data_IF_668454495917
#
_entry.id   IF_668454495917
#
_cell.length_a   1.000
_cell.length_b   1.000
_cell.length_c   1.000
_cell.angle_alpha   90.00
_cell.angle_beta   90.00
_cell.angle_gamma   90.00
#
_symmetry.space_group_name_H-M   'P 1'
#
loop_
_entity.id
_entity.type
_entity.pdbx_description
1 polymer ?
#
# COMPACT_ATOMS: atom_id res chain seq x y z
N UNK A 1 -15.36 6.96 -16.58
CA UNK A 1 -15.16 8.19 -16.26
C UNK A 1 -13.91 9.08 -16.66
N UNK A 2 -14.33 10.05 -16.79
CA UNK A 2 -13.08 10.95 -17.70
C UNK A 2 -12.23 12.25 -16.55
N UNK A 3 -11.37 11.60 -16.21
CA UNK A 3 -10.84 12.23 -14.88
C UNK A 3 -10.10 13.73 -15.40
N UNK A 4 -10.33 14.44 -15.04
CA UNK A 4 -9.40 15.77 -15.92
C UNK A 4 -8.37 16.10 -14.81
N UNK A 5 -7.11 15.19 -14.64
CA UNK A 5 -6.51 14.80 -13.56
C UNK A 5 -5.49 15.75 -13.78
N UNK A 6 -5.18 17.09 -14.67
CA UNK A 6 -3.93 18.11 -14.53
C UNK A 6 -4.35 18.78 -13.57
N UNK A 7 -5.78 19.30 -13.24
CA UNK A 7 -6.43 20.06 -12.27
C UNK A 7 -6.96 19.57 -11.20
N UNK A 8 -6.74 18.18 -10.83
CA UNK A 8 -7.07 17.55 -9.53
C UNK A 8 -5.83 16.81 -9.13
N UNK A 9 -4.68 17.24 -8.68
CA UNK A 9 -3.20 16.31 -8.61
C UNK A 9 -3.73 15.52 -7.43
N UNK A 10 -4.46 15.77 -6.65
CA UNK A 10 -4.84 14.88 -5.32
C UNK A 10 -5.80 13.94 -5.18
N UNK A 11 -6.53 13.50 -6.13
CA UNK A 11 -7.69 12.79 -6.91
C UNK A 11 -7.52 11.30 -6.93
N UNK A 12 -6.37 10.71 -7.26
CA UNK A 12 -5.68 9.45 -6.97
C UNK A 12 -5.35 8.92 -5.60
N UNK A 13 -5.13 9.81 -5.01
CA UNK A 13 -5.11 9.64 -3.68
C UNK A 13 -6.39 9.69 -2.47
N UNK A 14 -7.43 10.29 -3.08
CA UNK A 14 -8.70 10.31 -2.51
C UNK A 14 -9.52 9.26 -2.66
N UNK A 15 -9.20 9.07 -4.20
CA UNK A 15 -9.99 7.80 -4.70
C UNK A 15 -9.37 6.87 -3.66
N UNK A 16 -8.02 6.53 -3.59
CA UNK A 16 -7.84 5.19 -3.26
C UNK A 16 -7.82 5.07 -1.53
N UNK A 17 -8.03 6.70 -1.00
CA UNK A 17 -8.52 6.45 1.10
C UNK A 17 -9.99 6.48 0.68
N UNK A 18 -11.17 6.73 0.11
CA UNK A 18 -12.09 6.34 -0.13
C UNK A 18 -12.54 4.97 -0.21
N UNK A 19 -11.77 4.17 -1.69
CA UNK A 19 -12.26 2.59 -2.10
C UNK A 19 -11.74 1.94 -0.71
N UNK A 20 -10.25 2.31 -0.36
CA UNK A 20 -9.61 1.97 1.15
C UNK A 20 -9.98 1.73 2.25
N UNK A 21 -9.60 0.57 3.02
CA UNK A 21 -9.64 0.16 4.63
C UNK A 21 -8.57 0.22 5.60
N UNK A 22 -7.49 0.88 4.79
CA UNK A 22 -6.35 0.42 5.96
C UNK A 22 -6.18 1.29 7.03
N UNK A 23 -6.92 2.52 7.55
CA UNK A 23 -7.39 2.46 8.58
C UNK A 23 -7.97 1.76 9.73
N UNK A 24 -8.67 0.30 9.78
CA UNK A 24 -9.32 -0.31 10.33
C UNK A 24 -8.39 -1.54 10.45
N UNK A 25 -7.48 -2.15 9.04
CA UNK A 25 -6.11 -2.88 9.14
C UNK A 25 -5.37 -2.64 10.49
N UNK A 26 -4.81 -0.79 9.98
CA UNK A 26 -3.87 -0.36 11.07
C UNK A 26 -4.24 -0.47 12.21
N UNK A 27 -5.24 -0.06 12.61
CA UNK A 27 -5.73 0.16 14.33
C UNK A 27 -6.02 -1.77 14.79
N UNK A 28 -5.69 -2.73 13.98
CA UNK A 28 -5.94 -4.09 14.67
C UNK A 28 -4.60 -4.63 14.56
N UNK A 29 -3.84 -4.22 13.94
CA UNK A 29 -2.34 -4.51 13.77
C UNK A 29 -1.85 -4.77 15.31
N UNK A 30 -1.96 -3.68 16.22
CA UNK A 30 -1.20 -3.49 17.67
C UNK A 30 -2.17 -4.50 18.30
N UNK A 31 -1.36 -5.28 19.44
CA UNK A 31 -2.20 -5.79 20.40
C UNK A 31 -2.77 -4.41 21.56
N UNK A 32 -3.89 -4.51 21.70
CA UNK A 32 -4.86 -3.72 22.91
C UNK A 32 -4.08 -3.41 24.33
N UNK A 33 -3.17 -4.11 24.50
CA UNK A 33 -1.83 -4.49 25.64
C UNK A 33 -1.14 -3.00 25.79
N UNK A 34 -0.56 -2.88 24.30
CA UNK A 34 -0.05 -1.67 23.99
C UNK A 34 -0.56 -0.28 24.30
N UNK A 35 0.10 0.59 24.92
CA UNK A 35 0.03 2.01 24.62
C UNK A 35 -0.09 3.04 23.50
N UNK A 36 -1.53 3.38 23.09
CA UNK A 36 -1.48 4.22 21.89
C UNK A 36 0.01 4.91 21.39
N UNK A 37 0.47 5.62 22.31
CA UNK A 37 1.75 6.17 21.95
C UNK A 37 3.10 5.60 21.61
N UNK A 38 3.06 4.43 22.03
CA UNK A 38 4.45 3.62 21.67
C UNK A 38 4.41 3.25 19.79
N UNK A 39 2.72 3.37 19.32
CA UNK A 39 2.81 3.23 17.87
C UNK A 39 2.00 4.16 16.91
N UNK A 40 1.17 4.79 17.69
CA UNK A 40 0.53 6.12 16.87
C UNK A 40 1.10 6.60 15.52
N UNK A 41 2.31 6.85 16.16
CA UNK A 41 3.02 7.78 15.02
C UNK A 41 3.45 6.87 13.94
N UNK A 42 3.34 5.67 13.60
CA UNK A 42 3.94 4.61 12.61
C UNK A 42 2.50 4.78 11.90
N UNK A 43 1.30 5.56 12.00
CA UNK A 43 -0.02 5.35 11.42
C UNK A 43 0.31 5.80 10.12
N UNK A 44 0.64 6.62 9.71
CA UNK A 44 0.66 7.16 8.41
C UNK A 44 1.40 6.30 7.30
N UNK A 45 2.82 6.23 8.01
CA UNK A 45 3.63 4.69 7.55
C UNK A 45 2.84 3.28 6.30
N UNK A 46 2.09 3.32 7.69
CA UNK A 46 1.33 1.99 8.15
C UNK A 46 0.22 1.60 6.92
N UNK A 47 -0.87 3.06 7.32
CA UNK A 47 -1.87 3.11 5.81
C UNK A 47 -1.09 3.27 4.69
N UNK A 48 -0.12 4.31 4.44
CA UNK A 48 0.78 3.67 3.11
C UNK A 48 1.28 2.76 2.79
N UNK A 49 1.61 2.18 3.81
CA UNK A 49 1.92 0.57 3.09
C UNK A 49 0.99 -0.34 3.06
N UNK A 50 -0.24 -0.46 3.77
CA UNK A 50 -1.24 -1.15 3.06
C UNK A 50 -1.66 -0.53 2.12
N UNK A 51 -2.23 0.42 2.15
CA UNK A 51 -2.85 0.56 0.59
C UNK A 51 -2.15 0.51 -0.77
N UNK A 52 -0.97 1.18 -0.69
CA UNK A 52 0.19 0.69 -2.29
C UNK A 52 0.82 -0.55 -1.91
N UNK A 53 1.01 -1.32 -0.95
CA UNK A 53 1.42 -3.00 -1.39
C UNK A 53 -0.03 -3.29 -1.73
N UNK A 54 -1.31 -3.05 -1.58
CA UNK A 54 -2.36 -3.94 -2.66
C UNK A 54 -2.31 -3.19 -3.89
N UNK A 55 -2.04 -1.99 -3.77
CA UNK A 55 -1.69 -1.45 -5.50
C UNK A 55 -0.64 -1.94 -6.28
N UNK A 56 0.45 -2.51 -5.95
CA UNK A 56 1.34 -3.01 -6.58
C UNK A 56 1.62 -4.21 -6.95
N UNK A 57 0.88 -5.15 -5.84
CA UNK A 57 0.27 -6.74 -5.96
C UNK A 57 -0.85 -7.01 -6.44
N UNK A 58 -1.72 -6.07 -6.98
CA UNK A 58 -3.12 -6.23 -7.87
C UNK A 58 -2.67 -5.58 -9.00
N UNK A 59 -1.64 -4.74 -9.58
CA UNK A 59 -1.22 -4.04 -10.52
C UNK A 59 -1.09 -4.99 -12.03
N UNK A 60 -0.39 -6.15 -11.88
CA UNK A 60 -0.96 -7.11 -12.59
C UNK A 60 -2.19 -7.89 -12.76
N UNK A 61 -2.96 -8.10 -11.85
CA UNK A 61 -4.24 -8.37 -12.44
C UNK A 61 -5.34 -7.45 -13.21
N UNK A 62 -5.08 -6.17 -12.36
CA UNK A 62 -5.50 -4.86 -13.00
C UNK A 62 -5.12 -4.87 -14.54
N UNK A 63 -3.96 -4.93 -14.84
CA UNK A 63 -3.61 -4.52 -15.88
C UNK A 63 -4.22 -6.06 -17.31
N UNK A 64 -4.54 -7.20 -16.53
CA UNK A 64 -4.89 -8.18 -17.06
C UNK A 64 -6.46 -8.08 -17.34
N UNK A 65 -6.47 -7.12 -16.39
CA UNK A 65 -8.39 -7.10 -16.48
C UNK A 65 -8.71 -6.33 -16.99
N UNK A 66 -7.85 -5.27 -17.68
CA UNK A 66 -8.21 -3.90 -18.59
C UNK A 66 -8.93 -2.72 -17.66
N UNK A 67 -8.48 -3.25 -16.15
CA UNK A 67 -9.27 -2.26 -15.19
C UNK A 67 -8.44 -0.77 -15.51
N UNK A 68 -8.72 0.21 -15.45
CA UNK A 68 -8.20 1.81 -15.47
C UNK A 68 -8.56 2.46 -14.51
N UNK A 69 -9.16 2.18 -13.57
CA UNK A 69 -9.76 3.28 -12.35
C UNK A 69 -9.03 2.73 -11.23
N UNK A 70 -7.83 2.81 -10.92
CA UNK A 70 -7.02 2.22 -9.99
C UNK A 70 -5.99 3.79 -9.51
N UNK A 71 -5.11 3.21 -8.62
CA UNK A 71 -4.19 4.36 -7.71
C UNK A 71 -3.12 4.56 -9.20
N UNK A 72 -2.35 3.21 -9.37
CA UNK A 72 -1.09 3.48 -10.42
C UNK A 72 -1.69 4.08 -11.81
N UNK A 73 -2.79 3.60 -12.83
CA UNK A 73 -3.15 4.34 -13.86
C UNK A 73 -3.42 5.67 -14.01
N UNK A 74 -4.51 6.54 -13.15
CA UNK A 74 -4.60 7.62 -12.64
C UNK A 74 -3.35 8.39 -12.00
N UNK A 75 -2.40 7.85 -11.01
CA UNK A 75 -1.14 8.92 -10.83
C UNK A 75 0.05 9.00 -11.98
N UNK A 76 -0.25 7.67 -13.18
CA UNK A 76 0.25 7.67 -14.31
C UNK A 76 -0.11 8.92 -15.51
N UNK A 77 -1.30 9.12 -15.33
CA UNK A 77 -1.84 9.89 -16.38
C UNK A 77 -2.02 11.74 -15.84
N UNK A 78 -1.59 11.81 -14.26
CA UNK A 78 -1.52 13.11 -13.73
C UNK A 78 0.02 13.20 -13.75
N UNK A 79 0.84 12.28 -13.74
CA UNK A 79 2.01 12.83 -13.77
C UNK A 79 2.51 12.92 -15.01
N UNK A 80 2.02 12.18 -15.87
CA UNK A 80 2.47 12.28 -17.45
C UNK A 80 3.89 11.26 -17.94
N UNK A 81 3.65 10.09 -16.57
CA UNK A 81 4.77 8.86 -16.56
C UNK A 81 3.71 7.92 -17.56
N UNK A 82 4.84 6.89 -17.26
CA UNK A 82 3.90 5.44 -18.21
C UNK A 82 3.89 4.94 -16.56
N UNK A 83 2.56 3.92 -16.63
CA UNK A 83 2.14 3.15 -15.88
C UNK A 83 3.31 2.34 -14.74
N UNK A 84 4.89 1.80 -15.23
CA UNK A 84 5.89 1.30 -15.21
C UNK A 84 6.47 2.03 -14.50
N UNK A 85 6.67 3.53 -14.72
CA UNK A 85 7.77 4.72 -14.12
C UNK A 85 6.59 4.54 -12.89
N UNK A 86 5.31 4.83 -12.80
CA UNK A 86 4.55 4.98 -11.42
C UNK A 86 4.36 3.67 -10.76
N UNK A 87 4.56 2.77 -11.17
CA UNK A 87 4.53 1.52 -10.61
C UNK A 87 5.90 1.53 -9.24
N UNK A 88 7.10 1.69 -10.01
CA UNK A 88 8.37 1.66 -9.64
C UNK A 88 8.71 2.89 -8.46
N UNK A 89 7.75 4.10 -8.74
CA UNK A 89 8.38 5.32 -7.77
C UNK A 89 7.46 4.86 -6.63
N UNK A 90 6.14 4.10 -6.94
CA UNK A 90 5.48 3.43 -5.65
C UNK A 90 5.81 2.29 -4.83
N UNK A 91 6.41 1.95 -5.15
CA UNK A 91 7.74 0.62 -5.16
C UNK A 91 8.43 1.03 -3.96
N UNK A 92 9.47 2.22 -4.48
CA UNK A 92 10.22 2.79 -3.71
C UNK A 92 9.77 3.69 -2.08
N UNK A 93 8.49 4.44 -2.52
CA UNK A 93 7.83 4.93 -1.35
C UNK A 93 7.40 4.32 -0.45
N UNK A 94 6.67 2.98 -1.34
CA UNK A 94 6.10 1.94 0.13
C UNK A 94 7.12 1.35 0.79
N UNK A 95 8.18 0.80 0.34
CA UNK A 95 9.42 0.10 0.87
C UNK A 95 9.99 1.53 1.70
N UNK A 96 10.20 2.75 1.64
CA UNK A 96 11.07 3.95 2.50
C UNK A 96 9.23 3.82 3.46
N UNK A 97 8.21 3.98 3.50
CA UNK A 97 7.43 4.07 4.50
C UNK A 97 7.68 2.68 5.32
N UNK A 98 8.05 1.77 4.88
CA UNK A 98 8.61 0.60 5.79
C UNK A 98 9.77 0.52 6.51
N UNK A 99 11.01 1.05 5.92
CA UNK A 99 12.15 1.03 6.54
C UNK A 99 11.79 2.07 7.57
N UNK A 100 10.63 3.70 7.16
CA UNK A 100 10.77 4.47 8.45
C UNK A 100 10.08 3.79 9.34
N UNK A 101 9.03 3.57 9.11
CA UNK A 101 7.98 2.48 10.29
C UNK A 101 8.61 1.55 11.23
N UNK A 102 9.70 0.74 10.66
CA UNK A 102 10.84 0.00 11.35
C UNK A 102 11.61 1.09 12.34
N UNK A 103 12.32 1.96 11.83
CA UNK A 103 12.74 3.11 13.22
C UNK A 103 12.11 3.29 13.78
N UNK A 104 11.16 4.28 13.45
CA UNK A 104 9.89 4.96 14.52
C UNK A 104 9.21 3.79 15.72
N UNK A 105 9.33 2.14 15.38
CA UNK A 105 8.92 1.11 16.46
C UNK A 105 9.89 0.89 16.94
N UNK A 106 11.59 1.15 16.92
CA UNK A 106 13.07 0.41 17.58
C UNK A 106 12.48 0.51 19.23
N UNK A 107 11.64 1.39 19.69
CA UNK A 107 11.80 1.74 20.96
C UNK A 107 10.78 1.05 21.72
N UNK A 108 9.90 0.38 20.73
CA UNK A 108 8.86 -0.58 21.39
C UNK A 108 8.75 -2.29 20.63
N UNK A 109 9.91 -2.88 21.35
CA UNK A 109 9.58 -4.47 20.63
C UNK A 109 8.91 -4.83 20.08
N UNK A 110 7.71 -4.99 20.82
CA UNK A 110 6.30 -5.64 21.15
C UNK A 110 5.40 -5.34 19.65
N UNK A 111 5.50 -4.02 19.51
CA UNK A 111 5.16 -3.37 18.63
C UNK A 111 5.90 -3.52 17.16
N UNK A 112 7.06 -3.48 17.30
CA UNK A 112 7.79 -3.41 15.64
C UNK A 112 7.31 -5.16 15.69
N UNK A 113 7.35 -5.97 16.36
CA UNK A 113 7.16 -7.41 16.06
C UNK A 113 5.42 -7.57 15.48
N UNK A 114 4.73 -7.19 16.03
CA UNK A 114 3.47 -6.59 15.54
C UNK A 114 3.14 -6.30 13.93
N UNK A 115 4.06 -5.03 13.99
CA UNK A 115 4.17 -4.62 12.53
C UNK A 115 4.79 -5.10 11.40
N UNK A 116 6.20 -5.89 11.88
CA UNK A 116 6.88 -6.70 10.87
C UNK A 116 5.30 -7.98 10.29
N UNK A 117 5.22 -8.49 11.77
CA UNK A 117 4.02 -9.97 11.55
C UNK A 117 3.24 -9.53 10.52
N UNK A 118 2.36 -8.31 11.02
CA UNK A 118 1.25 -7.67 9.74
C UNK A 118 1.91 -7.66 7.79
N UNK A 119 3.16 -6.97 8.11
CA UNK A 119 3.73 -6.55 6.70
C UNK A 119 4.03 -7.93 5.76
N UNK A 120 4.42 -9.08 6.76
CA UNK A 120 4.70 -10.16 6.19
C UNK A 120 3.63 -11.12 5.55
N UNK A 121 2.78 -11.16 6.31
CA UNK A 121 1.65 -11.87 6.72
C UNK A 121 0.63 -11.17 5.11
N UNK A 122 0.70 -9.72 5.19
CA UNK A 122 -0.07 -8.82 3.94
C UNK A 122 0.56 -9.55 2.98
N UNK A 123 2.05 -9.09 2.33
CA UNK A 123 2.29 -9.81 1.14
C UNK A 123 2.36 -11.40 0.95
N UNK A 124 2.31 -12.03 2.04
CA UNK A 124 2.17 -13.66 2.07
C UNK A 124 0.85 -13.64 1.47
N UNK A 125 -0.22 -12.99 2.07
CA UNK A 125 -1.75 -12.93 1.49
C UNK A 125 -1.89 -13.12 -0.13
N UNK A 126 -1.39 -11.60 -0.79
CA UNK A 126 -1.16 -10.75 -1.83
C UNK A 126 -0.73 -12.18 -2.73
N UNK A 127 0.60 -12.43 -2.49
CA UNK A 127 1.41 -14.06 -2.91
C UNK A 127 0.85 -15.50 -3.13
N UNK A 128 -0.32 -15.65 -2.31
CA UNK A 128 -0.27 -16.94 -2.24
C UNK A 128 -2.15 -17.04 -2.39
N UNK A 129 -2.73 -15.94 -2.39
CA UNK A 129 -4.20 -15.29 -3.04
C UNK A 129 -4.07 -15.47 -5.01
N UNK A 130 -5.12 -16.39 -5.17
CA UNK A 130 -5.28 -16.60 -6.85
C UNK A 130 -6.14 -15.05 -7.29
N UNK A 131 -6.06 -14.36 -6.29
CA UNK A 131 -7.42 -13.36 -6.96
C UNK A 131 -6.30 -12.59 -7.80
N UNK A 132 -4.87 -12.17 -7.08
CA UNK A 132 -3.91 -11.14 -7.43
C UNK A 132 -2.81 -12.23 -8.92
N UNK A 133 -3.51 -13.33 -9.35
CA UNK A 133 -3.14 -14.16 -10.45
C UNK A 133 -0.92 -13.82 -10.74
N UNK A 134 -0.80 -13.76 -9.48
CA UNK A 134 0.83 -13.62 -9.44
C UNK A 134 1.64 -14.78 -9.97
N UNK A 135 1.04 -15.64 -9.54
CA UNK A 135 1.35 -16.85 -9.99
C UNK A 135 1.64 -17.27 -11.56
N UNK A 136 0.89 -16.25 -12.25
CA UNK A 136 1.35 -15.91 -14.15
C UNK A 136 2.91 -15.17 -14.23
N UNK A 137 3.47 -14.90 -12.91
CA UNK A 137 4.74 -14.15 -13.16
C UNK A 137 6.08 -14.39 -13.08
N UNK A 138 5.90 -16.16 -12.92
CA UNK A 138 7.08 -17.02 -12.33
C UNK A 138 8.29 -16.28 -11.21
N UNK A 139 7.82 -15.28 -10.61
CA UNK A 139 8.08 -15.25 -9.33
C UNK A 139 9.09 -15.63 -7.86
N UNK A 140 9.67 -16.96 -8.52
CA UNK A 140 9.99 -18.12 -7.73
C UNK A 140 11.69 -17.82 -7.67
#
# INVERSE_FOLDING_TARGET
>A
MEVKSKLAPGFPQFTRRMSGISRAYCFQVFPPVLDVKEWIQVTPDLLHFIDHTNDLLSFYKEEFEGESVNFVSMSAKENGNTKVEALKQLADATAECYERAVQLLQSSPEALNAFRGFCIGFVAFHSLSVRYKLNNLDLR
#
